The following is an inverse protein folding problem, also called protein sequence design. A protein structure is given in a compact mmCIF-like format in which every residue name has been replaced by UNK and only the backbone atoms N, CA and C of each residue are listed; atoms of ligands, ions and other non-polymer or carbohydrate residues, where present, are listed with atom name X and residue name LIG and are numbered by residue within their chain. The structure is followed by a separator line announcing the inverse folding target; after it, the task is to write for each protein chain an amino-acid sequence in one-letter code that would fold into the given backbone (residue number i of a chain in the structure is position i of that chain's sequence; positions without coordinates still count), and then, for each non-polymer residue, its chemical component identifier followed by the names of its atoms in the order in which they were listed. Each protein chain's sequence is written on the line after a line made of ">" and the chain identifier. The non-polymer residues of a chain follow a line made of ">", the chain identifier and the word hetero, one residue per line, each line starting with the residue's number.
data_IF_929717223613
#
_entry.id   IF_929717223613
#
_cell.length_a   1.000
_cell.length_b   1.000
_cell.length_c   1.000
_cell.angle_alpha   90.00
_cell.angle_beta   90.00
_cell.angle_gamma   90.00
#
_symmetry.space_group_name_H-M   'P 1'
#
loop_
_entity.id
_entity.type
_entity.pdbx_description
1 polymer ?
#
# COMPACT_ATOMS: atom_id res chain seq x y z
N UNK A 1 -12.39 -28.66 -12.41
CA UNK A 1 -10.47 -27.85 -12.73
C UNK A 1 -11.54 -27.25 -13.81
N UNK A 2 -11.81 -26.78 -15.07
CA UNK A 2 -12.48 -26.36 -15.50
C UNK A 2 -13.30 -24.65 -14.89
N UNK A 3 -13.89 -25.07 -14.24
CA UNK A 3 -14.58 -23.91 -13.65
C UNK A 3 -13.53 -22.47 -13.10
N UNK A 4 -12.60 -23.01 -12.33
CA UNK A 4 -11.73 -22.14 -11.65
C UNK A 4 -10.68 -21.65 -12.81
N UNK A 5 -10.06 -22.54 -13.60
CA UNK A 5 -9.82 -22.36 -14.77
C UNK A 5 -10.69 -20.77 -15.70
N UNK A 6 -11.79 -21.10 -15.99
CA UNK A 6 -13.03 -20.14 -16.33
C UNK A 6 -12.95 -18.88 -15.40
N UNK A 7 -12.87 -18.92 -13.88
CA UNK A 7 -13.03 -17.67 -13.32
C UNK A 7 -11.61 -16.71 -13.14
N UNK A 8 -9.99 -17.99 -13.54
CA UNK A 8 -9.30 -17.23 -13.26
C UNK A 8 -9.15 -16.49 -14.90
N UNK A 9 -9.49 -16.62 -15.66
CA UNK A 9 -9.48 -16.37 -17.25
C UNK A 9 -10.41 -15.07 -17.32
N UNK A 10 -11.64 -15.33 -16.65
CA UNK A 10 -12.36 -13.68 -16.56
C UNK A 10 -12.01 -12.69 -15.92
N UNK A 11 -11.63 -12.69 -14.42
CA UNK A 11 -10.76 -11.88 -13.74
C UNK A 11 -9.35 -11.58 -15.00
N UNK A 12 -8.62 -12.69 -14.90
CA UNK A 12 -7.24 -12.03 -15.99
C UNK A 12 -7.32 -11.02 -16.85
N UNK A 13 -8.90 -11.39 -17.61
CA UNK A 13 -9.43 -10.49 -18.32
C UNK A 13 -9.96 -9.34 -18.13
N UNK A 14 -10.49 -9.16 -17.19
CA UNK A 14 -10.92 -8.06 -16.35
C UNK A 14 -9.83 -6.73 -16.39
N UNK A 15 -8.99 -7.63 -15.37
CA UNK A 15 -7.65 -7.16 -15.31
C UNK A 15 -7.14 -6.33 -16.39
N UNK A 16 -7.09 -6.90 -17.22
CA UNK A 16 -6.18 -6.45 -18.86
C UNK A 16 -6.72 -5.44 -19.27
N UNK A 17 -8.17 -5.78 -19.23
CA UNK A 17 -8.86 -5.15 -20.26
C UNK A 17 -8.76 -3.46 -19.08
N UNK A 18 -8.97 -3.25 -18.25
CA UNK A 18 -8.92 -2.14 -17.06
C UNK A 18 -7.45 -1.67 -17.39
N UNK A 19 -6.23 -1.95 -16.84
CA UNK A 19 -5.24 -2.18 -17.09
C UNK A 19 -4.53 -1.32 -18.47
N UNK A 20 -5.59 -1.24 -19.89
CA UNK A 20 -5.44 -0.33 -20.64
C UNK A 20 -6.37 0.77 -21.29
N UNK A 21 -7.39 0.67 -20.29
CA UNK A 21 -8.24 1.58 -19.56
C UNK A 21 -7.59 2.67 -18.80
N UNK A 22 -6.68 2.55 -18.16
CA UNK A 22 -5.64 2.93 -17.13
C UNK A 22 -4.58 4.25 -18.14
N UNK A 23 -4.21 2.73 -18.81
CA UNK A 23 -3.34 4.19 -19.73
C UNK A 23 -3.37 4.86 -20.61
N UNK A 24 -4.65 4.76 -20.84
CA UNK A 24 -5.57 5.94 -21.96
C UNK A 24 -6.01 6.95 -20.82
N UNK A 25 -6.47 6.89 -19.97
CA UNK A 25 -7.34 7.65 -18.92
C UNK A 25 -6.17 8.45 -18.25
N UNK A 26 -4.55 7.75 -17.82
CA UNK A 26 -3.52 8.71 -17.63
C UNK A 26 -2.93 9.52 -18.53
N UNK A 27 -3.10 9.23 -19.93
CA UNK A 27 -2.86 9.69 -20.67
C UNK A 27 -3.43 11.27 -21.61
N UNK A 28 -5.01 11.06 -20.79
CA UNK A 28 -5.82 11.80 -20.99
C UNK A 28 -6.07 12.90 -19.97
N UNK A 29 -5.47 12.31 -18.62
CA UNK A 29 -5.29 13.47 -17.53
C UNK A 29 -4.00 14.15 -17.51
N UNK A 30 -2.94 13.62 -18.20
CA UNK A 30 -1.55 14.51 -18.63
C UNK A 30 -1.97 15.75 -19.57
N UNK A 31 -3.01 15.24 -20.14
CA UNK A 31 -3.70 16.46 -21.26
C UNK A 31 -4.40 17.61 -20.83
N UNK A 32 -5.17 16.56 -19.74
CA UNK A 32 -5.94 18.09 -19.01
C UNK A 32 -5.11 18.90 -18.38
N UNK A 33 -4.02 18.19 -17.51
CA UNK A 33 -2.82 18.97 -16.48
C UNK A 33 -2.38 19.71 -17.03
N UNK A 34 -1.71 19.84 -18.69
CA UNK A 34 -0.93 20.78 -19.53
C UNK A 34 -1.60 22.11 -19.74
N UNK A 35 -3.26 21.26 -19.75
CA UNK A 35 -4.60 22.16 -20.65
C UNK A 35 -4.28 23.71 -18.94
N UNK A 36 -4.72 22.94 -17.85
CA UNK A 36 -4.82 23.63 -17.13
C UNK A 36 -3.70 24.26 -16.09
N UNK A 37 -2.80 24.49 -16.95
CA UNK A 37 -1.17 24.62 -16.88
C UNK A 37 -0.98 25.98 -17.44
N UNK A 38 -1.83 26.36 -18.77
CA UNK A 38 -2.21 27.06 -19.73
C UNK A 38 -3.59 28.45 -19.49
N UNK A 39 -3.88 27.89 -18.55
CA UNK A 39 -5.04 29.08 -17.44
C UNK A 39 -4.57 29.79 -16.75
N UNK A 40 -3.92 30.74 -16.46
CA UNK A 40 -3.71 32.01 -15.94
C UNK A 40 -4.36 31.76 -14.43
N UNK A 41 -5.33 31.56 -14.62
CA UNK A 41 -6.38 32.09 -13.61
C UNK A 41 -6.18 30.55 -12.24
N UNK A 42 -5.21 30.84 -11.06
CA UNK A 42 -4.67 29.66 -10.16
C UNK A 42 -5.81 29.29 -9.37
N UNK A 43 -6.29 30.09 -8.83
CA UNK A 43 -7.77 29.77 -8.35
C UNK A 43 -8.87 28.91 -8.25
N UNK A 44 -9.08 29.00 -9.94
CA UNK A 44 -9.68 27.70 -10.20
C UNK A 44 -9.31 26.82 -10.71
N UNK A 45 -7.95 26.49 -11.12
CA UNK A 45 -7.38 25.58 -11.39
C UNK A 45 -6.77 24.55 -9.98
N UNK A 46 -7.01 25.37 -9.11
CA UNK A 46 -6.00 24.58 -7.81
C UNK A 46 -6.75 23.52 -7.36
N UNK A 47 -8.06 23.67 -7.56
CA UNK A 47 -9.06 22.32 -7.51
C UNK A 47 -9.12 21.18 -8.08
N UNK A 48 -9.03 21.81 -9.34
CA UNK A 48 -8.95 20.47 -10.64
C UNK A 48 -7.71 19.94 -11.05
N UNK A 49 -6.42 20.72 -10.62
CA UNK A 49 -5.59 19.58 -10.54
C UNK A 49 -4.86 18.90 -9.18
N UNK A 50 -6.03 18.95 -8.11
CA UNK A 50 -5.68 18.67 -6.87
C UNK A 50 -6.85 17.33 -7.06
N UNK A 51 -7.55 17.10 -7.97
CA UNK A 51 -8.39 16.18 -8.50
C UNK A 51 -7.72 15.20 -9.43
N UNK A 52 -7.17 15.86 -10.52
CA UNK A 52 -6.68 15.55 -11.56
C UNK A 52 -5.12 14.30 -10.58
N UNK A 53 -4.65 14.79 -9.90
CA UNK A 53 -3.42 13.84 -9.21
C UNK A 53 -4.15 12.80 -8.55
N UNK A 54 -5.60 13.04 -8.00
CA UNK A 54 -6.06 11.93 -7.13
C UNK A 54 -6.09 11.16 -8.06
N UNK A 55 -6.74 11.20 -9.20
CA UNK A 55 -6.95 10.32 -10.33
C UNK A 55 -5.74 9.81 -10.71
N UNK A 56 -4.61 10.30 -11.14
CA UNK A 56 -3.56 9.75 -11.36
C UNK A 56 -3.50 9.01 -10.36
N UNK A 57 -3.32 9.17 -9.03
CA UNK A 57 -3.09 8.14 -7.81
C UNK A 57 -3.85 6.99 -8.15
N UNK A 58 -4.85 6.91 -8.11
CA UNK A 58 -6.09 5.58 -8.05
C UNK A 58 -5.63 5.16 -9.09
N UNK A 59 -4.89 5.39 -10.75
CA UNK A 59 -4.95 5.09 -11.83
C UNK A 59 -3.68 3.95 -11.49
N UNK A 60 -2.86 4.77 -10.86
CA UNK A 60 -1.44 3.65 -10.63
C UNK A 60 -1.24 3.04 -9.54
N UNK A 61 -2.34 2.87 -8.20
CA UNK A 61 -2.63 1.89 -7.48
C UNK A 61 -3.21 0.73 -8.34
N UNK A 62 -4.40 1.23 -9.10
CA UNK A 62 -5.27 0.02 -9.91
C UNK A 62 -4.14 -0.41 -10.95
N UNK A 63 -3.34 -0.17 -11.85
CA UNK A 63 -2.29 -0.53 -12.58
C UNK A 63 -1.96 -1.56 -11.54
N UNK A 64 -1.11 -0.68 -10.58
CA UNK A 64 -0.35 -2.03 -9.71
C UNK A 64 -1.07 -2.87 -9.19
N UNK A 65 -2.31 -3.04 -8.91
CA UNK A 65 -3.27 -3.80 -9.07
C UNK A 65 -3.35 -5.17 -10.33
N UNK A 66 -3.52 -4.62 -11.15
CA UNK A 66 -4.01 -5.04 -12.43
C UNK A 66 -2.86 -5.67 -12.78
N UNK A 67 -1.43 -4.79 -13.23
CA UNK A 67 -0.49 -5.87 -13.41
C UNK A 67 -0.49 -7.14 -12.54
N UNK A 68 -0.31 -8.18 -13.05
CA UNK A 68 0.19 -9.13 -12.08
C UNK A 68 1.68 -9.46 -11.91
N UNK A 69 1.69 -8.74 -10.75
CA UNK A 69 2.68 -8.41 -10.29
C UNK A 69 3.66 -9.80 -10.05
N UNK A 70 4.44 -10.05 -11.15
CA UNK A 70 5.53 -11.20 -11.88
C UNK A 70 6.59 -10.53 -10.50
N UNK A 71 6.69 -11.63 -9.50
CA UNK A 71 7.94 -11.64 -8.92
C UNK A 71 9.38 -11.78 -9.86
N UNK A 72 9.71 -10.97 -9.92
CA UNK A 72 10.59 -10.98 -11.42
C UNK A 72 12.23 -10.80 -10.80
N UNK A 73 12.60 -10.49 -9.60
CA UNK A 73 13.87 -10.73 -9.01
C UNK A 73 14.14 -11.01 -7.53
N UNK A 74 14.02 -12.01 -6.87
CA UNK A 74 14.57 -12.55 -5.77
C UNK A 74 15.92 -11.66 -5.53
N UNK A 75 16.10 -11.29 -4.90
CA UNK A 75 17.82 -10.72 -4.29
C UNK A 75 17.44 -10.68 -2.55
N UNK A 76 18.51 -10.72 -2.28
CA UNK A 76 19.38 -10.49 -0.55
C UNK A 76 19.27 -8.99 -0.13
N UNK A 77 18.09 -8.90 0.63
CA UNK A 77 18.17 -7.41 0.67
C UNK A 77 18.08 -7.09 2.50
N UNK A 78 19.00 -6.12 2.40
CA UNK A 78 19.33 -5.93 4.08
C UNK A 78 17.91 -4.97 4.69
N UNK A 79 16.97 -5.72 5.41
CA UNK A 79 15.65 -4.90 5.93
C UNK A 79 15.46 -3.61 6.14
N UNK A 80 16.63 -3.61 7.48
CA UNK A 80 16.75 -1.76 7.95
C UNK A 80 16.58 -1.19 6.95
N UNK A 81 17.73 -1.35 5.95
CA UNK A 81 17.64 -0.19 4.94
C UNK A 81 17.07 0.09 4.10
N UNK A 82 16.14 -1.21 4.07
CA UNK A 82 14.45 -1.24 2.70
C UNK A 82 13.84 -0.39 3.89
N UNK A 83 13.76 -0.75 5.17
CA UNK A 83 12.49 0.07 6.44
C UNK A 83 13.16 1.53 5.57
N UNK A 84 14.17 2.12 6.28
CA UNK A 84 14.85 3.55 6.07
C UNK A 84 14.61 4.37 4.88
N UNK A 85 15.13 3.49 3.88
CA UNK A 85 14.58 3.74 2.36
C UNK A 85 13.00 4.54 2.37
N UNK A 86 11.65 3.67 3.16
CA UNK A 86 10.87 4.02 2.78
C UNK A 86 10.27 4.93 3.60
N UNK A 87 11.17 5.00 5.39
CA UNK A 87 10.92 6.17 6.01
C UNK A 87 11.17 7.31 5.65
N UNK A 88 12.31 7.11 5.08
CA UNK A 88 13.09 8.44 4.59
C UNK A 88 11.57 9.05 3.11
N UNK A 89 11.27 8.21 2.15
CA UNK A 89 10.10 8.64 1.16
C UNK A 89 9.23 10.13 1.61
N UNK A 90 9.39 9.41 2.75
CA UNK A 90 8.39 11.11 3.54
C UNK A 90 8.81 11.84 4.83
N UNK A 91 8.55 13.15 4.36
CA UNK A 91 9.12 14.00 5.60
C UNK A 91 7.82 13.70 6.72
N UNK A 92 7.20 13.18 6.85
CA UNK A 92 5.69 13.18 7.52
C UNK A 92 6.50 11.61 8.61
N UNK A 93 6.47 10.73 7.79
CA UNK A 93 6.98 9.49 8.21
C UNK A 93 7.96 9.81 8.82
N UNK A 94 9.24 10.29 8.50
CA UNK A 94 10.57 10.52 9.02
C UNK A 94 10.55 11.05 10.69
N UNK A 95 9.52 11.99 10.42
CA UNK A 95 9.08 12.46 11.77
C UNK A 95 8.32 11.66 13.00
N UNK A 96 7.43 10.69 12.09
CA UNK A 96 7.03 9.97 13.15
C UNK A 96 7.25 8.67 13.64
N UNK A 97 8.02 8.08 12.77
CA UNK A 97 8.64 6.83 12.90
C UNK A 97 9.72 6.60 13.32
N UNK A 98 9.46 5.71 14.23
CA UNK A 98 10.73 4.71 15.11
C UNK A 98 11.30 3.09 15.04
N UNK A 99 12.02 3.30 13.96
CA UNK A 99 12.64 2.21 13.36
C UNK A 99 13.09 0.58 14.51
N UNK A 100 12.77 0.03 14.77
CA UNK A 100 13.25 -1.18 15.75
C UNK A 100 13.69 -2.53 15.14
N UNK A 101 15.13 -2.58 14.67
CA UNK A 101 15.41 -3.41 13.56
C UNK A 101 17.07 -3.68 13.64
N UNK A 102 17.49 -4.59 13.54
CA UNK A 102 18.97 -5.14 13.85
C UNK A 102 19.48 -4.95 12.76
N UNK A 103 20.70 -4.58 12.37
CA UNK A 103 21.28 -3.84 11.07
C UNK A 103 21.82 -4.90 10.13
N UNK A 104 21.75 -6.08 10.53
CA UNK A 104 22.28 -7.64 10.05
C UNK A 104 21.00 -8.70 9.54
N UNK A 105 19.63 -7.89 9.21
CA UNK A 105 18.36 -8.52 9.39
C UNK A 105 18.29 -8.76 7.58
N UNK A 106 19.13 -10.22 6.87
CA UNK A 106 18.94 -9.66 5.65
C UNK A 106 18.05 -10.86 4.86
N UNK A 107 17.18 -10.76 4.20
CA UNK A 107 16.28 -11.54 3.53
C UNK A 107 15.84 -11.58 2.18
N UNK A 108 15.73 -12.63 1.35
CA UNK A 108 15.91 -12.96 0.07
C UNK A 108 14.53 -12.98 -0.38
N UNK A 109 14.05 -11.64 -0.94
CA UNK A 109 12.76 -11.58 -1.55
C UNK A 109 12.79 -10.52 -2.47
N UNK A 110 11.48 -10.16 -3.09
CA UNK A 110 11.53 -8.87 -4.07
C UNK A 110 11.48 -7.88 -3.38
N UNK A 111 12.47 -6.72 -3.40
CA UNK A 111 12.32 -5.85 -3.33
C UNK A 111 11.48 -4.55 -3.69
N UNK A 112 10.57 -4.34 -4.88
CA UNK A 112 9.72 -3.71 -4.60
C UNK A 112 8.32 -4.26 -4.29
N UNK A 113 8.49 -5.48 -4.42
CA UNK A 113 6.90 -5.83 -3.47
C UNK A 113 6.85 -5.16 -2.02
N UNK A 114 7.89 -5.84 -1.50
CA UNK A 114 8.18 -5.35 -0.01
C UNK A 114 8.63 -4.15 0.56
N UNK A 115 8.71 -3.35 -0.50
CA UNK A 115 8.80 -1.68 -0.51
C UNK A 115 7.49 -1.43 -0.48
N UNK A 116 6.73 -1.76 -1.33
CA UNK A 116 5.55 -1.46 -1.05
C UNK A 116 4.09 -1.87 -0.19
N UNK A 117 4.58 -2.98 0.24
CA UNK A 117 4.12 -3.53 1.30
C UNK A 117 3.97 -2.82 2.52
N UNK A 118 5.23 -2.22 2.88
CA UNK A 118 5.74 -0.95 4.33
C UNK A 118 5.31 0.14 3.91
N UNK A 119 5.24 0.81 2.67
CA UNK A 119 4.81 2.23 2.07
C UNK A 119 3.31 2.21 2.61
N UNK A 120 2.65 1.20 2.23
CA UNK A 120 1.01 1.08 2.22
C UNK A 120 0.68 1.08 3.71
N UNK A 121 1.41 0.27 4.12
CA UNK A 121 0.97 0.14 6.09
C UNK A 121 1.48 1.23 6.61
N UNK A 122 2.35 2.16 6.45
CA UNK A 122 2.86 3.30 6.96
C UNK A 122 1.71 4.59 6.53
N UNK A 123 1.87 5.01 5.50
CA UNK A 123 0.34 5.56 4.80
C UNK A 123 -0.66 5.55 5.63
N UNK A 124 -0.85 4.07 5.93
CA UNK A 124 -2.13 3.75 6.70
C UNK A 124 -1.61 3.89 8.23
N UNK A 125 -0.85 3.80 8.91
CA UNK A 125 -0.53 4.53 9.99
C UNK A 125 -0.28 6.11 10.11
N UNK A 126 0.31 6.38 9.27
CA UNK A 126 0.38 7.72 9.36
C UNK A 126 -0.79 9.10 9.45
N UNK A 127 -1.66 8.29 8.87
CA UNK A 127 -3.21 8.71 8.58
C UNK A 127 -4.22 8.83 9.53
N UNK A 128 -3.61 7.60 10.36
CA UNK A 128 -4.86 7.45 11.15
C UNK A 128 -4.33 7.68 13.27
N UNK A 129 -2.54 7.44 12.65
CA UNK A 129 -1.75 7.63 13.79
C UNK A 129 -0.87 8.79 13.74
N UNK A 130 -0.36 9.30 15.45
CA UNK A 130 0.78 10.54 15.55
C UNK A 130 2.60 9.89 15.42
N UNK A 131 2.22 8.87 16.09
CA UNK A 131 3.33 8.09 16.10
C UNK A 131 3.50 6.49 15.41
N UNK A 132 4.58 6.22 15.15
CA UNK A 132 4.44 4.93 14.48
C UNK A 132 5.71 3.66 14.58
N UNK A 133 5.46 2.99 15.40
CA UNK A 133 6.89 2.01 15.45
C UNK A 133 6.67 1.00 14.97
N UNK A 134 7.94 0.07 14.16
CA UNK A 134 8.36 -0.85 13.12
C UNK A 134 9.27 -1.46 13.95
N UNK A 135 8.93 -2.71 14.11
CA UNK A 135 9.79 -3.21 14.53
C UNK A 135 9.91 -4.82 13.43
N UNK A 136 11.13 -4.99 13.33
CA UNK A 136 11.38 -6.20 12.12
C UNK A 136 12.99 -7.04 13.08
N UNK A 137 12.49 -8.06 13.01
CA UNK A 137 12.92 -9.92 13.41
C UNK A 137 13.06 -10.85 12.16
N UNK A 138 13.93 -11.10 12.20
CA UNK A 138 14.40 -12.55 11.49
C UNK A 138 14.52 -13.84 12.61
N UNK A 139 13.72 -14.77 12.64
CA UNK A 139 13.74 -16.29 13.25
C UNK A 139 14.09 -17.51 12.19
N UNK A 140 15.28 -17.98 12.16
CA UNK A 140 15.86 -18.82 10.96
C UNK A 140 15.02 -18.58 9.71
N UNK A 141 14.14 -19.14 9.12
CA UNK A 141 13.77 -18.44 7.65
C UNK A 141 12.29 -17.49 7.79
N UNK A 142 11.95 -17.34 8.55
CA UNK A 142 10.95 -16.37 9.09
C UNK A 142 11.27 -14.98 9.36
N UNK A 143 10.79 -14.01 8.53
CA UNK A 143 11.05 -12.61 8.31
C UNK A 143 9.32 -12.15 9.16
N UNK A 144 9.73 -11.10 10.60
CA UNK A 144 8.92 -10.96 10.79
C UNK A 144 8.79 -9.11 10.61
N UNK A 145 7.68 -8.69 10.54
CA UNK A 145 7.78 -7.19 10.19
C UNK A 145 6.10 -6.24 11.00
N UNK A 146 6.63 -6.00 11.93
CA UNK A 146 5.30 -5.53 12.72
C UNK A 146 5.23 -3.81 12.89
N UNK A 147 4.31 -3.60 12.27
CA UNK A 147 4.15 -1.61 12.15
C UNK A 147 2.99 -1.19 13.43
N UNK A 148 2.87 -1.07 14.31
CA UNK A 148 2.23 -0.26 15.35
C UNK A 148 1.97 1.61 15.00
N UNK A 149 0.68 1.43 15.19
CA UNK A 149 0.20 3.31 15.53
C UNK A 149 -0.44 3.29 16.02
N UNK A 150 -0.37 4.64 17.08
CA UNK A 150 -1.34 5.13 18.53
C UNK A 150 -2.37 5.97 17.49
N UNK A 151 -3.43 5.13 16.62
CA UNK A 151 -4.44 5.74 16.60
C UNK A 151 -6.09 5.42 17.01
N UNK A 152 -6.98 5.44 16.20
CA UNK A 152 -8.31 5.04 17.10
C UNK A 152 -8.46 3.52 16.95
N UNK A 153 -7.19 2.56 16.46
CA UNK A 153 -7.41 0.84 16.56
C UNK A 153 -8.90 0.86 15.31
N UNK A 154 -8.98 -0.23 15.21
CA UNK A 154 -9.91 -0.87 14.10
C UNK A 154 -11.12 -1.97 14.90
N UNK A 155 -12.43 -1.58 14.68
CA UNK A 155 -12.95 -2.87 15.38
C UNK A 155 -13.65 -3.77 14.95
N UNK A 156 -13.78 -4.86 15.53
CA UNK A 156 -13.43 -6.56 15.15
C UNK A 156 -14.23 -6.67 14.17
N UNK A 157 -15.44 -6.31 13.99
CA UNK A 157 -16.47 -6.35 12.40
C UNK A 157 -15.72 -5.24 11.31
N UNK A 158 -14.77 -5.04 11.42
CA UNK A 158 -13.97 -4.47 10.30
C UNK A 158 -12.81 -5.10 10.33
N UNK A 159 -12.28 -5.63 11.18
CA UNK A 159 -10.53 -6.47 11.01
C UNK A 159 -10.61 -7.23 9.79
N UNK A 160 -11.22 -7.90 8.91
CA UNK A 160 -11.72 -8.91 8.08
C UNK A 160 -11.88 -8.01 6.44
N UNK A 161 -12.97 -7.07 6.52
CA UNK A 161 -13.41 -6.18 5.58
C UNK A 161 -11.98 -5.12 4.88
N UNK A 162 -11.46 -5.11 6.19
CA UNK A 162 -10.18 -3.36 5.75
C UNK A 162 -9.16 -4.18 4.32
N UNK A 163 -9.43 -5.01 4.67
CA UNK A 163 -8.32 -5.74 3.00
C UNK A 163 -9.16 -6.04 1.92
N UNK A 164 -10.43 -5.58 1.85
CA UNK A 164 -11.63 -5.93 0.62
C UNK A 164 -10.80 -4.43 -0.21
N UNK A 165 -10.95 -4.68 -1.84
CA UNK A 165 -10.34 -3.13 -2.52
C UNK A 165 -11.54 -2.37 -1.82
N UNK A 166 -11.53 -1.34 -2.19
CA UNK A 166 -12.51 0.18 -2.19
C UNK A 166 -12.98 -0.04 -0.83
N UNK A 167 -13.07 -0.96 0.21
CA UNK A 167 -13.30 -0.81 1.29
C UNK A 167 -12.81 0.25 2.46
N UNK A 168 -13.49 1.24 3.11
CA UNK A 168 -13.61 2.01 4.35
C UNK A 168 -14.48 1.96 5.28
N UNK A 169 -14.04 2.38 6.28
CA UNK A 169 -14.95 1.86 7.70
C UNK A 169 -16.16 3.53 7.57
N UNK A 170 -15.04 4.44 7.35
CA UNK A 170 -16.26 6.14 7.32
C UNK A 170 -16.28 6.31 5.75
N UNK A 171 -18.30 6.22 5.67
CA UNK A 171 -18.81 6.49 4.04
C UNK A 171 -17.97 8.15 4.05
N UNK A 172 -17.41 8.76 4.84
CA UNK A 172 -17.54 10.52 4.56
C UNK A 172 -17.02 10.64 3.32
N UNK A 173 -17.52 11.24 2.90
CA UNK A 173 -17.91 11.96 1.25
C UNK A 173 -16.67 12.71 0.67
N UNK A 174 -15.57 12.97 1.96
CA UNK A 174 -14.46 13.73 1.28
C UNK A 174 -13.45 12.49 0.53
N UNK A 175 -13.84 12.73 -0.55
CA UNK A 175 -12.64 12.70 -1.82
C UNK A 175 -11.42 13.20 -1.31
N UNK A 176 -11.45 14.27 -0.78
CA UNK A 176 -10.05 15.16 -0.84
C UNK A 176 -9.26 15.11 0.40
N UNK A 177 -9.71 14.14 1.92
CA UNK A 177 -9.04 13.77 2.92
C UNK A 177 -8.52 11.98 2.81
N UNK A 178 -9.49 11.07 1.99
CA UNK A 178 -9.21 9.97 2.30
C UNK A 178 -8.63 8.94 0.93
N UNK A 179 -7.68 8.40 1.09
CA UNK A 179 -6.88 7.53 0.02
C UNK A 179 -8.27 6.70 -0.20
N UNK A 180 -7.60 5.68 -1.34
CA UNK A 180 -8.44 4.89 -2.43
C UNK A 180 -9.28 3.32 -1.96
N UNK A 181 -8.26 3.45 -0.89
CA UNK A 181 -9.36 1.94 -0.09
C UNK A 181 -8.58 0.97 -0.52
N UNK A 182 -7.52 0.92 -1.85
CA UNK A 182 -6.69 -0.08 -2.55
C UNK A 182 -5.31 -0.49 -1.39
N UNK A 183 -4.56 0.69 -0.81
CA UNK A 183 -3.84 -0.04 0.01
C UNK A 183 -4.12 -1.38 0.54
N UNK A 184 -4.39 -1.49 1.40
CA UNK A 184 -4.31 -2.64 2.58
C UNK A 184 -4.91 -4.13 1.72
N UNK A 185 -5.75 -3.51 0.34
CA UNK A 185 -6.05 -5.33 -0.65
C UNK A 185 -4.93 -5.26 -1.13
N UNK A 186 -3.81 -4.42 -1.86
CA UNK A 186 -2.54 -4.91 -2.52
C UNK A 186 -2.12 -5.10 -1.86
N UNK A 187 -1.71 -4.87 -0.05
CA UNK A 187 -0.37 -5.13 0.38
C UNK A 187 -0.72 -6.64 1.06
N UNK A 188 -2.60 -7.07 0.92
CA UNK A 188 -2.54 -8.67 1.21
C UNK A 188 -2.47 -9.63 -0.02
N UNK A 189 -2.81 -8.95 -1.04
CA UNK A 189 -2.55 -9.54 -2.21
C UNK A 189 -0.68 -9.62 -2.47
N UNK A 190 0.19 -8.93 -2.26
CA UNK A 190 1.58 -8.85 -2.54
C UNK A 190 2.11 -9.63 -1.32
N UNK A 191 2.14 -9.97 -0.32
CA UNK A 191 1.86 -10.55 1.22
C UNK A 191 1.67 -12.18 0.36
N UNK A 192 0.39 -12.07 -0.15
CA UNK A 192 0.11 -13.59 -0.29
C UNK A 192 0.97 -14.20 -1.82
N UNK A 193 1.33 -13.05 -2.57
CA UNK A 193 2.66 -13.31 -3.99
C UNK A 193 3.78 -13.77 -2.83
N UNK A 194 4.04 -13.32 -1.95
CA UNK A 194 5.86 -13.62 -1.24
C UNK A 194 5.44 -14.73 -0.52
N UNK A 195 4.18 -15.51 -0.58
CA UNK A 195 3.83 -16.57 0.44
C UNK A 195 3.85 -16.23 2.04
N UNK A 196 4.01 -15.19 2.05
CA UNK A 196 3.39 -14.67 3.32
C UNK A 196 2.03 -14.64 3.73
N UNK A 197 1.96 -14.09 5.35
CA UNK A 197 0.51 -13.77 5.91
C UNK A 197 0.79 -12.63 6.68
N UNK A 198 -0.46 -11.76 6.59
CA UNK A 198 -0.46 -10.61 7.11
C UNK A 198 -1.65 -10.75 8.34
N UNK A 199 -1.11 -10.30 9.92
CA UNK A 199 -2.14 -10.29 10.58
C UNK A 199 -2.55 -8.64 11.16
N UNK A 200 -3.88 -8.51 11.92
CA UNK A 200 -3.95 -7.42 12.39
C UNK A 200 -3.99 -7.73 13.92
N UNK A 201 -3.98 -7.16 15.04
CA UNK A 201 -4.00 -7.11 16.41
C UNK A 201 -4.01 -5.64 16.59
N UNK A 202 -4.90 -5.57 18.07
CA UNK A 202 -5.13 -4.07 19.05
C UNK A 202 -3.59 -4.07 19.60
N UNK A 203 -3.40 -2.95 19.76
CA UNK A 203 -1.57 -2.28 20.78
C UNK A 203 -2.54 -2.12 21.81
N UNK A 204 -1.80 -3.51 22.84
CA UNK A 204 -2.02 -3.17 24.39
C UNK A 204 -1.29 -1.38 24.54
N UNK A 205 -0.52 -1.30 24.30
CA UNK A 205 0.33 0.03 24.51
C UNK A 205 -0.13 1.76 24.11
N UNK A 206 -0.86 1.50 22.78
CA UNK A 206 -1.01 3.07 22.56
C UNK A 206 -2.51 2.68 22.27
N UNK A 207 -3.31 1.40 22.51
CA UNK A 207 -4.81 1.55 21.91
C UNK A 207 -5.25 1.67 20.22
N UNK A 208 -3.90 1.39 19.57
CA UNK A 208 -4.01 1.70 17.72
C UNK A 208 -3.65 0.69 17.17
N UNK A 209 -3.33 0.41 16.30
CA UNK A 209 -3.28 -1.12 15.36
C UNK A 209 -1.67 -1.59 15.40
N UNK A 210 -1.86 -2.81 16.02
CA UNK A 210 -0.56 -3.19 14.51
C UNK A 210 -0.59 -4.08 13.38
N UNK A 211 -0.16 -4.02 12.67
CA UNK A 211 -0.24 -4.79 11.20
C UNK A 211 1.15 -5.77 11.66
N UNK A 212 1.11 -7.08 11.75
CA UNK A 212 1.69 -7.88 11.68
C UNK A 212 2.05 -8.38 10.39
N UNK A 213 2.80 -8.62 9.92
CA UNK A 213 3.11 -9.71 8.44
C UNK A 213 4.73 -10.50 8.45
N UNK A 214 4.30 -11.98 8.02
CA UNK A 214 4.84 -12.84 7.99
C UNK A 214 6.15 -13.23 7.06
N UNK A 215 7.00 -13.68 6.61
CA UNK A 215 7.17 -13.72 5.18
C UNK A 215 8.25 -15.39 5.23
N UNK A 216 7.97 -16.02 4.53
CA UNK A 216 9.30 -17.15 4.83
C UNK A 216 10.11 -17.43 3.58
N UNK A 217 11.24 -17.40 3.81
CA UNK A 217 12.34 -17.47 2.84
C UNK A 217 12.34 -18.99 2.62
N UNK A 218 11.73 -19.28 1.14
CA UNK A 218 12.16 -20.78 0.21
C UNK A 218 13.68 -21.07 0.91
#
# INVERSE_FOLDING_TARGET
>A
MKMRRRINNYVSQRTNFLTGISHDLGTILTRIKLGLELINEEKQTKPIKKDIKTMEMLLREYLDFSEKVKIKNLSNINIKELIEEVVVSSSTLKKRTKIFCASRIFFKTDKNSLYRIIFNLLENASKFGKNISIYATKKFKTLTIEIEDDGPGIPDKFKEKIFKPFYKIDDSRNLNKGGSGLGLSITNELIKKLKGKITLKDSLKTKGTIFSISLIED
#
